data_IF_096654597440
#
_entry.id   IF_096654597440
#
_cell.length_a   1.000
_cell.length_b   1.000
_cell.length_c   1.000
_cell.angle_alpha   90.00
_cell.angle_beta   90.00
_cell.angle_gamma   90.00
#
_symmetry.space_group_name_H-M   'P 1'
#
loop_
_entity.id
_entity.type
_entity.pdbx_description
1 polymer ?
#
# COMPACT_ATOMS: atom_id res chain seq x y z
N UNK A 1 -19.39 -72.68 -28.08
CA UNK A 1 -20.70 -71.94 -27.18
C UNK A 1 -19.99 -70.76 -26.37
N UNK A 2 -19.55 -69.39 -26.95
CA UNK A 2 -19.75 -68.57 -25.53
C UNK A 2 -20.17 -67.44 -26.76
N UNK A 3 -21.75 -67.06 -26.65
CA UNK A 3 -21.96 -65.93 -26.87
C UNK A 3 -21.73 -64.68 -26.00
N UNK A 4 -20.87 -63.87 -26.78
CA UNK A 4 -20.60 -62.77 -26.02
C UNK A 4 -22.06 -61.43 -25.88
N UNK A 5 -22.52 -61.27 -24.88
CA UNK A 5 -23.91 -60.63 -24.91
C UNK A 5 -23.01 -58.96 -24.40
N UNK A 6 -23.01 -58.41 -25.57
CA UNK A 6 -22.88 -56.84 -25.60
C UNK A 6 -24.42 -56.22 -24.95
N UNK A 7 -24.37 -55.64 -24.13
CA UNK A 7 -25.34 -55.05 -23.22
C UNK A 7 -24.90 -53.54 -23.61
N UNK A 8 -26.69 -53.41 -24.68
CA UNK A 8 -26.70 -51.99 -25.26
C UNK A 8 -27.07 -51.44 -24.08
N UNK A 9 -26.84 -50.03 -24.07
CA UNK A 9 -26.73 -49.15 -22.52
C UNK A 9 -28.76 -49.11 -22.82
N UNK A 10 -29.24 -49.06 -21.54
CA UNK A 10 -30.86 -49.09 -21.89
C UNK A 10 -31.05 -47.02 -22.12
N UNK A 11 -31.81 -47.37 -22.78
CA UNK A 11 -32.06 -45.79 -23.20
C UNK A 11 -32.23 -44.74 -21.77
N UNK A 12 -32.79 -45.03 -20.74
CA UNK A 12 -32.71 -44.57 -19.53
C UNK A 12 -31.72 -44.11 -18.66
N UNK A 13 -30.96 -45.21 -19.11
CA UNK A 13 -29.18 -45.04 -18.40
C UNK A 13 -28.15 -43.25 -19.34
N UNK A 14 -28.70 -43.00 -20.41
CA UNK A 14 -28.42 -42.16 -21.55
C UNK A 14 -29.37 -41.39 -20.76
N UNK A 15 -30.29 -41.13 -21.05
CA UNK A 15 -30.89 -40.09 -20.27
C UNK A 15 -31.05 -39.50 -19.26
N UNK A 16 -30.90 -40.52 -17.81
CA UNK A 16 -30.18 -40.18 -16.79
C UNK A 16 -28.59 -39.47 -16.82
N UNK A 17 -27.47 -39.90 -17.31
CA UNK A 17 -26.03 -39.60 -17.74
C UNK A 17 -26.18 -38.07 -18.12
N UNK A 18 -27.26 -37.53 -19.29
CA UNK A 18 -27.70 -36.21 -20.16
C UNK A 18 -28.06 -35.16 -18.87
N UNK A 19 -29.31 -35.88 -17.95
CA UNK A 19 -29.47 -34.97 -16.60
C UNK A 19 -28.52 -34.33 -15.87
N UNK A 20 -27.69 -35.07 -15.93
CA UNK A 20 -26.93 -35.69 -14.66
C UNK A 20 -25.78 -34.64 -14.99
N UNK A 21 -25.18 -34.80 -16.44
CA UNK A 21 -24.08 -33.86 -17.00
C UNK A 21 -24.71 -32.20 -16.94
N UNK A 22 -26.12 -31.89 -17.48
CA UNK A 22 -26.78 -30.84 -17.42
C UNK A 22 -26.65 -30.03 -15.98
N UNK A 23 -27.21 -30.87 -15.14
CA UNK A 23 -27.38 -30.74 -14.09
C UNK A 23 -26.03 -30.02 -13.14
N UNK A 24 -24.69 -30.73 -13.39
CA UNK A 24 -23.34 -30.11 -13.46
C UNK A 24 -22.91 -29.14 -13.70
N UNK A 25 -23.33 -29.07 -15.01
CA UNK A 25 -23.09 -28.06 -16.11
C UNK A 25 -23.67 -26.81 -15.81
N UNK A 26 -25.15 -26.74 -14.98
CA UNK A 26 -26.09 -25.69 -14.57
C UNK A 26 -25.32 -25.22 -13.19
N UNK A 27 -24.71 -26.06 -11.83
CA UNK A 27 -24.14 -26.25 -11.09
C UNK A 27 -22.94 -25.34 -11.18
N UNK A 28 -21.61 -25.96 -12.20
CA UNK A 28 -20.57 -24.99 -12.59
C UNK A 28 -20.37 -23.52 -12.84
N UNK A 29 -21.50 -23.64 -13.69
CA UNK A 29 -21.73 -22.11 -14.55
C UNK A 29 -22.13 -21.18 -13.21
N UNK A 30 -23.35 -21.77 -12.39
CA UNK A 30 -23.55 -20.71 -11.47
C UNK A 30 -22.42 -20.52 -10.02
N UNK A 31 -21.79 -21.76 -9.88
CA UNK A 31 -20.20 -21.31 -8.78
C UNK A 31 -19.50 -20.35 -9.93
N UNK A 32 -18.95 -20.24 -11.01
CA UNK A 32 -18.32 -19.43 -11.97
C UNK A 32 -18.94 -17.96 -11.77
N UNK A 33 -20.15 -18.16 -12.03
CA UNK A 33 -20.65 -16.64 -12.04
C UNK A 33 -21.19 -15.86 -10.57
N UNK A 34 -20.91 -16.66 -9.81
CA UNK A 34 -20.80 -16.43 -7.94
C UNK A 34 -19.55 -16.03 -8.19
N UNK A 35 -18.19 -17.05 -8.23
CA UNK A 35 -17.14 -17.05 -8.21
C UNK A 35 -16.52 -15.06 -8.95
N UNK A 36 -16.80 -14.75 -10.19
CA UNK A 36 -17.12 -13.74 -10.95
C UNK A 36 -17.51 -12.59 -9.83
N UNK A 37 -18.75 -12.69 -9.56
CA UNK A 37 -19.10 -11.36 -8.34
C UNK A 37 -18.20 -11.23 -7.73
N UNK A 38 -17.99 -12.55 -7.10
CA UNK A 38 -17.22 -12.12 -5.68
C UNK A 38 -15.76 -11.28 -5.98
N UNK A 39 -15.15 -11.55 -7.45
CA UNK A 39 -13.44 -10.94 -7.91
C UNK A 39 -14.34 -9.61 -8.42
N UNK A 40 -15.59 -9.59 -8.93
CA UNK A 40 -15.82 -8.12 -9.41
C UNK A 40 -16.21 -7.38 -8.18
N UNK A 41 -16.74 -7.99 -6.64
CA UNK A 41 -17.11 -6.77 -5.98
C UNK A 41 -15.89 -5.89 -5.05
N UNK A 42 -15.19 -6.47 -5.40
CA UNK A 42 -13.55 -5.75 -5.13
C UNK A 42 -13.79 -3.93 -5.12
N UNK A 43 -14.66 -3.37 -5.58
CA UNK A 43 -14.36 -2.34 -6.21
C UNK A 43 -15.88 -1.60 -4.93
N UNK A 44 -15.81 -1.40 -4.12
CA UNK A 44 -16.33 -0.44 -2.60
C UNK A 44 -17.05 0.76 -3.69
N UNK A 45 -18.21 0.94 -4.03
CA UNK A 45 -18.53 2.62 -4.21
C UNK A 45 -18.71 3.21 -3.27
N UNK A 46 -18.12 4.33 -3.29
CA UNK A 46 -18.41 5.19 -1.87
C UNK A 46 -19.01 6.80 -2.44
N UNK A 47 -19.95 6.82 -1.62
CA UNK A 47 -20.80 8.17 -2.01
C UNK A 47 -20.07 9.68 -1.71
N UNK A 48 -19.07 9.66 -1.24
CA UNK A 48 -17.83 10.84 -0.60
C UNK A 48 -18.42 11.38 0.34
N UNK A 49 -20.00 11.54 0.50
CA UNK A 49 -20.56 12.44 1.51
C UNK A 49 -19.89 12.26 3.28
N UNK A 50 -20.47 12.86 3.90
CA UNK A 50 -19.61 12.64 4.95
C UNK A 50 -20.11 11.49 6.15
N UNK A 51 -19.14 10.89 6.55
CA UNK A 51 -19.68 9.13 6.96
C UNK A 51 -19.55 7.86 6.04
N UNK A 52 -19.46 8.45 4.79
CA UNK A 52 -19.29 7.34 3.35
C UNK A 52 -18.22 7.68 2.99
N UNK A 53 -16.67 7.64 3.21
CA UNK A 53 -15.62 8.23 2.52
C UNK A 53 -14.46 7.09 2.84
N UNK A 54 -14.05 6.47 1.87
CA UNK A 54 -12.91 5.47 1.59
C UNK A 54 -11.06 5.70 2.48
N UNK A 55 -11.13 4.51 3.77
CA UNK A 55 -10.38 4.38 4.42
C UNK A 55 -8.76 4.58 4.44
N UNK A 56 -8.98 3.76 2.74
CA UNK A 56 -7.38 3.43 2.27
C UNK A 56 -7.85 3.89 0.68
N UNK A 57 -6.53 4.08 0.48
CA UNK A 57 -6.27 4.28 -1.07
C UNK A 57 -6.96 3.68 -1.92
N UNK A 58 -7.65 3.35 -3.16
CA UNK A 58 -8.31 2.18 -4.26
C UNK A 58 -7.19 1.64 -4.79
N UNK A 59 -6.49 0.86 -3.76
CA UNK A 59 -5.25 0.33 -4.54
C UNK A 59 -5.04 -1.10 -3.78
N UNK A 60 -5.01 -2.33 -4.15
CA UNK A 60 -4.67 -3.45 -3.29
C UNK A 60 -3.14 -3.53 -3.57
N UNK A 61 -2.32 -3.05 -2.70
CA UNK A 61 -1.27 -2.99 -2.19
C UNK A 61 -0.18 -4.35 -1.91
N UNK A 62 0.77 -4.70 -2.94
CA UNK A 62 1.31 -6.17 -2.59
C UNK A 62 1.98 -6.12 -0.93
N UNK A 63 2.19 -7.30 -0.44
CA UNK A 63 3.59 -7.56 0.42
C UNK A 63 4.79 -7.77 -0.07
N UNK A 64 5.85 -7.67 -0.21
CA UNK A 64 6.94 -7.55 -0.60
C UNK A 64 8.29 -7.95 0.90
N UNK A 65 8.91 -8.93 0.92
CA UNK A 65 10.62 -8.27 1.86
C UNK A 65 11.07 -7.72 1.66
N UNK A 66 11.69 -6.78 2.66
CA UNK A 66 12.52 -5.52 2.66
C UNK A 66 13.64 -6.01 3.65
N UNK A 67 15.16 -5.72 3.40
CA UNK A 67 15.79 -6.03 4.13
C UNK A 67 16.35 -4.56 4.51
N UNK A 68 16.34 -4.06 5.73
CA UNK A 68 16.62 -2.80 6.11
C UNK A 68 18.27 -2.61 6.06
N UNK A 69 18.85 -0.93 5.08
CA UNK A 69 19.78 -1.41 4.90
C UNK A 69 20.90 0.34 5.06
N UNK A 70 21.73 0.46 6.15
CA UNK A 70 21.89 2.18 6.14
C UNK A 70 22.43 2.75 4.68
N UNK A 71 21.97 3.45 3.90
CA UNK A 71 23.11 4.37 2.31
C UNK A 71 23.21 5.14 2.82
N UNK A 72 24.58 5.02 2.43
CA UNK A 72 25.97 6.07 2.93
C UNK A 72 25.80 7.49 1.58
N UNK A 73 25.42 6.75 0.53
CA UNK A 73 25.37 7.70 -0.03
C UNK A 73 23.98 8.58 -0.83
N UNK A 74 22.93 8.13 -0.39
CA UNK A 74 21.38 8.72 -0.76
C UNK A 74 21.01 8.86 0.79
N UNK A 75 19.87 9.78 0.85
CA UNK A 75 19.32 10.07 1.66
C UNK A 75 20.56 10.85 3.24
N UNK A 76 21.19 11.38 2.87
CA UNK A 76 21.90 12.16 3.97
C UNK A 76 21.45 13.19 4.45
N UNK A 77 22.24 13.63 6.07
CA UNK A 77 21.44 14.55 6.34
C UNK A 77 21.39 16.00 6.20
N UNK A 78 22.42 16.54 5.96
CA UNK A 78 22.71 17.67 5.18
C UNK A 78 23.34 17.60 3.39
N UNK A 79 24.00 18.99 3.32
CA UNK A 79 23.87 18.99 1.60
C UNK A 79 23.15 19.14 0.58
N UNK A 80 23.37 19.53 -0.08
CA UNK A 80 22.61 19.69 -1.57
C UNK A 80 22.17 18.46 -2.27
N UNK A 81 22.80 17.43 -2.21
CA UNK A 81 21.98 16.37 -2.50
C UNK A 81 21.07 15.59 -1.74
N UNK A 82 21.07 15.86 -0.45
CA UNK A 82 20.10 15.38 0.87
C UNK A 82 18.84 15.87 0.41
N UNK A 83 19.27 17.80 0.44
CA UNK A 83 18.16 18.37 0.20
C UNK A 83 17.35 18.05 -1.03
N UNK A 84 18.08 17.85 -2.21
CA UNK A 84 17.23 17.60 -3.24
C UNK A 84 16.52 16.03 -3.21
N UNK A 85 17.22 14.70 -2.50
CA UNK A 85 16.29 14.09 -2.08
C UNK A 85 15.18 13.42 -1.54
N UNK A 86 15.50 14.52 -0.34
CA UNK A 86 14.04 14.33 0.63
C UNK A 86 13.24 14.85 0.21
N UNK A 87 13.39 16.33 -0.73
CA UNK A 87 12.42 16.77 -1.03
C UNK A 87 11.49 16.37 -2.43
N UNK A 88 12.46 15.33 -3.12
CA UNK A 88 11.95 14.25 -4.12
C UNK A 88 11.49 13.18 -4.23
N UNK A 89 11.46 12.78 -2.88
CA UNK A 89 10.85 11.54 -2.01
C UNK A 89 9.29 11.03 -2.09
N UNK A 90 8.53 11.91 -2.11
CA UNK A 90 7.32 11.83 -1.99
C UNK A 90 6.37 11.97 -3.86
N UNK A 91 6.04 11.49 -4.32
CA UNK A 91 5.04 11.46 -5.47
C UNK A 91 4.77 13.09 -5.57
N UNK A 92 4.86 13.24 -6.98
CA UNK A 92 4.02 14.58 -7.15
C UNK A 92 2.79 14.99 -6.70
N UNK A 93 2.38 16.10 -6.50
CA UNK A 93 1.04 16.25 -5.23
C UNK A 93 1.59 16.60 -4.28
N UNK A 94 2.64 15.98 -3.70
CA UNK A 94 3.30 16.31 -2.66
C UNK A 94 3.15 15.12 -1.45
N UNK A 95 2.00 13.77 -1.90
CA UNK A 95 1.72 12.57 -1.57
C UNK A 95 0.15 12.80 -1.03
N UNK A 96 -0.97 13.88 -1.74
CA UNK A 96 -2.02 13.78 -2.05
C UNK A 96 -2.55 13.47 -3.29
N UNK A 97 -3.73 13.01 -2.85
CA UNK A 97 -4.89 12.85 -4.26
C UNK A 97 -6.06 12.71 -3.90
N UNK A 98 -6.76 12.97 -5.41
CA UNK A 98 -8.10 13.15 -5.46
C UNK A 98 -9.03 12.36 -5.36
N UNK A 99 -10.28 12.02 -4.62
CA UNK A 99 -11.22 10.70 -4.76
C UNK A 99 -12.79 11.10 -5.25
N UNK A 100 -13.02 10.60 -6.04
CA UNK A 100 -15.00 10.86 -6.02
C UNK A 100 -15.08 11.79 -7.15
N UNK A 101 -15.97 12.04 -7.57
CA UNK A 101 -16.57 12.82 -8.96
C UNK A 101 -16.72 14.39 -8.11
N UNK A 102 -16.92 14.98 -7.17
CA UNK A 102 -15.94 16.14 -6.20
C UNK A 102 -14.32 16.47 -6.44
N UNK A 103 -14.11 15.02 -6.78
CA UNK A 103 -12.39 15.55 -6.08
C UNK A 103 -12.45 16.03 -4.68
N UNK A 104 -12.45 14.88 -3.93
CA UNK A 104 -12.40 15.70 -2.59
C UNK A 104 -10.75 15.17 -2.53
N UNK A 105 -9.84 16.05 -1.51
CA UNK A 105 -8.49 15.67 -1.39
C UNK A 105 -8.20 14.77 -0.69
N UNK A 106 -7.20 14.06 -0.40
CA UNK A 106 -7.04 13.41 0.74
C UNK A 106 -5.50 12.95 0.65
N UNK A 107 -4.85 13.11 1.86
CA UNK A 107 -3.44 12.77 2.37
C UNK A 107 -3.10 11.22 2.37
N UNK A 108 -2.18 11.25 1.80
CA UNK A 108 -1.59 9.68 2.34
C UNK A 108 -0.97 9.24 3.44
N UNK A 109 -1.43 8.51 4.34
CA UNK A 109 -0.69 8.95 5.88
C UNK A 109 1.08 8.39 5.66
N UNK A 110 1.30 7.36 4.46
CA UNK A 110 2.69 7.00 4.74
C UNK A 110 3.67 8.72 3.82
N UNK A 111 3.14 8.97 3.25
CA UNK A 111 3.89 10.32 2.70
C UNK A 111 3.73 11.40 3.29
N UNK A 112 2.60 11.76 4.67
CA UNK A 112 2.99 12.81 5.62
C UNK A 112 3.78 11.95 6.60
N UNK A 113 4.28 10.86 7.15
CA UNK A 113 4.90 10.54 7.64
C UNK A 113 6.81 10.64 7.30
N UNK A 114 6.79 10.38 5.67
CA UNK A 114 7.72 11.14 5.19
C UNK A 114 8.35 12.48 5.29
N UNK A 115 7.18 13.29 5.20
CA UNK A 115 7.02 14.80 5.53
C UNK A 115 7.40 14.85 6.57
N UNK A 116 6.93 14.42 7.79
CA UNK A 116 7.18 14.81 9.01
C UNK A 116 8.23 13.98 9.57
N UNK A 117 9.03 13.53 9.01
CA UNK A 117 10.64 12.84 8.81
C UNK A 117 11.53 13.68 8.76
N UNK A 118 11.27 14.51 7.55
CA UNK A 118 12.23 15.79 6.74
C UNK A 118 11.88 16.95 7.37
N UNK A 119 10.49 17.05 8.03
CA UNK A 119 10.71 18.62 9.06
C UNK A 119 11.64 18.19 10.09
N UNK A 120 11.43 17.05 10.85
CA UNK A 120 12.66 16.42 12.23
C UNK A 120 14.11 16.88 11.86
N UNK A 121 14.28 16.11 10.29
CA UNK A 121 15.47 16.32 9.64
C UNK A 121 15.94 17.64 9.59
N UNK A 122 15.13 18.81 9.38
CA UNK A 122 15.49 19.99 9.25
C UNK A 122 15.77 20.46 10.67
N UNK A 123 14.68 20.80 11.37
CA UNK A 123 14.61 20.85 12.81
C UNK A 123 16.04 20.16 13.37
N UNK A 124 16.52 19.42 13.26
CA UNK A 124 18.01 19.33 13.50
C UNK A 124 18.61 19.59 13.26
N UNK A 125 18.75 20.13 11.80
CA UNK A 125 20.36 21.02 11.03
C UNK A 125 20.19 22.46 11.40
N UNK A 126 18.93 23.06 11.43
CA UNK A 126 18.81 24.39 11.14
C UNK A 126 17.81 25.43 12.76
N UNK A 127 17.55 23.92 13.61
CA UNK A 127 17.02 24.76 15.16
C UNK A 127 15.52 24.48 14.19
N UNK A 128 14.66 24.75 16.09
CA UNK A 128 13.17 24.93 15.76
C UNK A 128 12.63 26.10 15.42
N UNK A 129 12.04 25.87 14.33
CA UNK A 129 11.24 26.99 13.83
C UNK A 129 9.65 27.90 15.11
N UNK A 130 9.73 27.23 15.97
CA UNK A 130 9.06 28.11 16.92
C UNK A 130 7.83 27.41 17.28
N UNK A 131 7.49 26.72 16.13
CA UNK A 131 6.14 26.29 16.02
C UNK A 131 5.55 24.26 16.85
N UNK A 132 4.62 24.48 17.00
CA UNK A 132 4.34 23.11 17.20
C UNK A 132 4.21 21.82 16.34
N UNK A 133 4.79 21.61 15.29
CA UNK A 133 5.05 21.05 14.29
C UNK A 133 6.08 19.91 14.50
N UNK A 134 6.99 20.29 14.77
CA UNK A 134 7.99 19.37 15.81
C UNK A 134 7.32 18.28 16.29
N UNK A 135 6.96 18.65 17.72
CA UNK A 135 6.43 17.73 18.66
C UNK A 135 4.90 17.47 17.64
N UNK A 136 4.21 17.81 16.92
CA UNK A 136 3.48 16.99 16.13
C UNK A 136 3.88 16.16 15.13
N UNK A 137 5.24 16.30 14.83
CA UNK A 137 6.00 15.39 13.44
C UNK A 137 6.08 14.21 14.76
N UNK A 138 6.92 14.39 15.66
CA UNK A 138 6.80 13.52 16.47
C UNK A 138 6.19 12.39 16.90
N UNK A 139 4.84 12.72 17.34
CA UNK A 139 3.71 11.80 17.97
C UNK A 139 2.70 11.33 16.92
N UNK A 140 2.62 11.96 15.47
CA UNK A 140 2.20 11.48 14.29
C UNK A 140 2.84 10.41 13.94
N UNK A 141 4.18 10.22 13.93
CA UNK A 141 5.34 9.04 13.67
C UNK A 141 5.21 8.41 14.71
N UNK A 142 5.52 8.45 15.96
CA UNK A 142 4.98 7.28 16.73
C UNK A 142 3.59 5.97 17.04
N UNK A 143 2.60 7.49 15.91
CA UNK A 143 1.00 6.37 16.07
C UNK A 143 1.57 5.53 14.69
N UNK A 144 2.39 5.99 13.41
CA UNK A 144 2.41 5.36 12.47
C UNK A 144 3.10 4.34 13.04
N UNK A 145 4.41 4.52 13.43
CA UNK A 145 5.23 2.75 13.97
C UNK A 145 4.39 1.80 14.72
N UNK A 146 3.38 2.25 15.94
CA UNK A 146 2.93 1.50 16.79
C UNK A 146 1.54 0.93 16.06
N UNK A 147 1.33 1.48 14.41
CA UNK A 147 -0.30 1.59 14.07
C UNK A 147 0.43 0.30 12.60
N UNK A 148 1.66 0.16 12.60
CA UNK A 148 2.01 -0.50 11.71
C UNK A 148 2.63 -1.96 12.55
N UNK A 149 2.96 -1.52 13.94
CA UNK A 149 3.23 -2.75 14.74
C UNK A 149 3.69 -3.89 14.12
N UNK A 150 5.06 -3.30 13.63
CA UNK A 150 6.41 -4.73 12.98
C UNK A 150 6.59 -5.50 14.30
N UNK A 151 6.42 -6.93 13.97
CA UNK A 151 7.08 -7.83 15.08
C UNK A 151 7.87 -8.98 14.73
N UNK A 152 8.43 -8.45 13.61
CA UNK A 152 9.76 -8.98 12.57
C UNK A 152 10.97 -8.77 14.03
N UNK A 153 11.63 -10.07 14.33
CA UNK A 153 12.47 -10.34 15.35
C UNK A 153 14.02 -9.68 14.99
N UNK A 154 14.54 -8.67 15.15
CA UNK A 154 15.77 -8.51 15.08
C UNK A 154 16.90 -8.63 16.53
N UNK A 155 17.96 -9.54 15.76
CA UNK A 155 19.08 -10.02 16.63
C UNK A 155 20.02 -9.21 17.39
N UNK A 156 19.79 -8.93 18.85
CA UNK A 156 20.11 -8.20 19.55
C UNK A 156 21.90 -8.15 19.68
N UNK A 157 22.54 -8.96 19.00
CA UNK A 157 23.69 -9.34 18.82
C UNK A 157 24.83 -8.89 17.74
N UNK A 158 24.05 -8.22 16.88
CA UNK A 158 24.44 -7.26 15.29
C UNK A 158 24.35 -5.62 16.09
N UNK A 159 25.76 -5.61 16.63
CA UNK A 159 25.99 -4.06 16.84
C UNK A 159 26.78 -3.57 16.43
N UNK A 160 26.87 -2.02 15.41
CA UNK A 160 27.32 -1.53 15.04
C UNK A 160 28.22 -0.01 16.42
N UNK A 161 29.17 -0.10 16.01
CA UNK A 161 30.27 0.78 17.15
C UNK A 161 29.80 2.48 16.07
N UNK A 162 29.13 3.25 16.47
CA UNK A 162 28.89 4.42 16.49
C UNK A 162 30.67 5.25 16.62
N UNK A 163 30.49 5.98 15.51
CA UNK A 163 31.61 6.98 15.87
C UNK A 163 32.44 7.70 17.00
N UNK A 164 31.42 7.73 17.86
CA UNK A 164 31.65 8.32 19.53
C UNK A 164 31.90 6.90 20.10
N UNK A 165 32.42 5.69 20.02
CA UNK A 165 32.35 4.11 20.74
C UNK A 165 30.59 3.71 21.23
N UNK A 166 29.62 4.25 20.69
CA UNK A 166 28.48 3.75 21.07
C UNK A 166 28.12 2.74 20.75
N UNK A 167 27.77 1.38 21.20
CA UNK A 167 27.16 0.08 21.21
C UNK A 167 25.46 -0.04 20.39
N UNK A 168 25.68 0.35 18.91
CA UNK A 168 24.11 0.16 18.59
C UNK A 168 23.34 -0.99 17.99
N UNK A 169 22.01 -1.54 18.31
CA UNK A 169 21.84 -2.50 17.43
C UNK A 169 21.27 -1.85 16.02
N UNK A 170 21.46 -2.52 14.72
CA UNK A 170 21.08 -2.18 13.79
C UNK A 170 19.86 -2.33 13.51
N UNK A 171 19.78 -3.54 13.56
CA UNK A 171 18.74 -3.97 12.90
C UNK A 171 19.31 -4.58 11.26
N UNK A 172 19.86 -3.70 10.57
CA UNK A 172 20.32 -3.91 9.19
C UNK A 172 20.32 -5.28 8.68
N UNK A 173 20.24 -5.82 7.23
CA UNK A 173 19.89 -7.08 6.60
C UNK A 173 19.09 -7.95 7.69
N UNK A 174 18.33 -7.67 8.24
CA UNK A 174 17.15 -8.26 8.68
C UNK A 174 16.19 -7.89 7.97
N UNK A 175 15.45 -9.24 7.30
CA UNK A 175 14.05 -8.97 6.52
C UNK A 175 12.67 -8.75 6.76
N UNK A 176 12.10 -7.57 6.88
CA UNK A 176 10.72 -7.04 6.79
C UNK A 176 9.78 -7.46 6.01
N UNK A 177 8.69 -7.66 6.34
CA UNK A 177 7.09 -8.28 5.45
C UNK A 177 6.82 -6.60 5.33
N UNK A 178 6.38 -6.11 4.37
CA UNK A 178 6.23 -4.93 4.28
C UNK A 178 5.17 -4.81 2.91
N UNK A 179 4.78 -3.46 2.71
CA UNK A 179 3.69 -3.62 1.81
C UNK A 179 4.56 -2.56 0.51
N UNK A 180 4.52 -2.90 -0.50
CA UNK A 180 5.33 -2.22 -1.52
C UNK A 180 4.63 -1.17 -2.12
N UNK A 181 5.64 -0.22 -1.37
CA UNK A 181 5.02 1.31 -1.40
C UNK A 181 5.58 2.40 -2.92
N UNK A 182 6.27 1.10 -3.59
CA UNK A 182 6.56 1.77 -5.01
C UNK A 182 5.21 1.72 -5.77
N UNK A 183 4.48 0.41 -5.28
CA UNK A 183 2.93 1.02 -5.93
C UNK A 183 2.23 1.79 -5.52
N UNK A 184 2.16 2.43 -4.47
CA UNK A 184 1.25 3.55 -3.93
C UNK A 184 1.96 4.82 -4.89
N UNK A 185 3.49 4.99 -4.84
CA UNK A 185 4.32 5.91 -5.53
C UNK A 185 3.70 6.01 -7.23
N UNK A 186 3.61 5.02 -7.93
CA UNK A 186 3.18 4.92 -9.14
C UNK A 186 1.89 4.94 -9.56
N UNK A 187 0.76 4.91 -8.52
CA UNK A 187 -0.39 4.72 -8.40
C UNK A 187 -0.57 6.73 -8.14
N UNK A 188 -0.14 6.90 -7.72
CA UNK A 188 -0.23 8.49 -7.26
C UNK A 188 0.43 9.34 -8.12
N UNK A 189 1.44 8.84 -8.92
CA UNK A 189 1.87 9.59 -10.17
C UNK A 189 1.33 9.80 -11.17
N UNK A 190 0.45 8.55 -11.55
CA UNK A 190 -0.66 8.32 -12.54
C UNK A 190 -1.92 9.38 -11.93
N UNK A 191 -2.61 9.01 -10.62
CA UNK A 191 -3.67 9.67 -10.11
C UNK A 191 -3.51 11.69 -10.51
N UNK A 192 -2.01 11.88 -10.12
CA UNK A 192 -1.60 13.25 -10.62
C UNK A 192 -1.52 13.62 -11.66
N UNK A 193 -1.51 12.98 -13.14
CA UNK A 193 -1.50 12.87 -14.49
C UNK A 193 -2.96 13.61 -14.59
N UNK A 194 -4.18 13.46 -14.10
CA UNK A 194 -5.55 13.81 -14.53
C UNK A 194 -5.28 15.17 -13.38
N UNK A 195 -4.88 15.85 -13.20
CA UNK A 195 -5.10 16.64 -12.09
C UNK A 195 -5.44 17.90 -13.15
N UNK A 196 -6.63 18.68 -12.30
CA UNK A 196 -6.85 20.05 -13.18
C UNK A 196 -6.38 20.88 -12.28
N UNK A 197 -6.03 22.38 -13.49
CA UNK A 197 -5.25 23.91 -12.61
C UNK A 197 -6.13 23.94 -11.23
N UNK A 198 -7.65 23.65 -11.06
CA UNK A 198 -8.26 24.08 -9.91
C UNK A 198 -7.84 23.07 -8.87
N UNK A 199 -7.52 21.78 -9.07
CA UNK A 199 -7.24 20.70 -8.06
C UNK A 199 -5.94 21.40 -7.53
N UNK A 200 -4.89 21.50 -8.77
CA UNK A 200 -3.49 22.38 -8.27
C UNK A 200 -3.64 23.88 -6.75
N UNK A 201 -4.60 23.95 -7.32
CA UNK A 201 -4.36 25.37 -6.12
C UNK A 201 -5.22 25.30 -5.14
N UNK A 202 -5.94 24.66 -5.22
CA UNK A 202 -6.57 23.75 -3.84
C UNK A 202 -5.75 22.91 -2.99
N UNK A 203 -4.42 22.34 -3.65
CA UNK A 203 -3.31 21.64 -2.68
C UNK A 203 -2.74 22.79 -1.91
N UNK A 204 -2.20 23.90 -3.11
CA UNK A 204 -1.31 25.08 -2.59
C UNK A 204 -2.18 25.68 -1.01
N UNK A 205 -3.51 25.45 -1.13
CA UNK A 205 -4.38 26.67 -0.16
C UNK A 205 -3.98 25.45 1.17
N UNK A 206 -3.84 24.04 1.16
CA UNK A 206 -4.21 23.39 2.15
C UNK A 206 -2.70 22.70 2.21
N UNK A 207 -1.75 23.46 2.07
CA UNK A 207 -0.04 22.49 1.81
C UNK A 207 0.84 23.96 2.41
#
# INVERSE_FOLDING_TARGET
MLSNMSATPSRGLYMGLLAALGACLLLNLGAFVYSIGILQRGTQAYTYLEGDRPRELPLKVRTIQAAFHDDPDYYGLDGMPAWAEWNAIRPPGKGFTFLGEEHLAFGVSMWHQMHCLNHIRSTLLYGDDGSDHTAHCFHYLRQGILCAADTTLEPGGVIMEAKNGDKVATGVGVLHTCRDWRQVYDWMEKDHETWTPDMYERIKESS
#
